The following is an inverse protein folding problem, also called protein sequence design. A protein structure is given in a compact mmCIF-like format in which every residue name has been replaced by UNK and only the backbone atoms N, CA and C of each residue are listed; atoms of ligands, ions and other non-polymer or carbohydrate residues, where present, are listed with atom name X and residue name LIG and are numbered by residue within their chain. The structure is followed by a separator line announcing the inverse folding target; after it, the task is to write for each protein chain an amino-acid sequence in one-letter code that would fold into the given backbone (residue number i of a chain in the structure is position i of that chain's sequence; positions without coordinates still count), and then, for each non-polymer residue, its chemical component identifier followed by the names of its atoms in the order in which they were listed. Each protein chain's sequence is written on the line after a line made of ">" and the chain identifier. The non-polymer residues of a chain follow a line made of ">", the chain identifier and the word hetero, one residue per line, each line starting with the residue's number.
data_IF_600058444874
#
_entry.id   IF_600058444874
#
_cell.length_a   1.000
_cell.length_b   1.000
_cell.length_c   1.000
_cell.angle_alpha   90.00
_cell.angle_beta   90.00
_cell.angle_gamma   90.00
#
_symmetry.space_group_name_H-M   'P 1'
#
loop_
_entity.id
_entity.type
_entity.pdbx_description
1 polymer ?
#
# COMPACT_ATOMS: atom_id res chain seq x y z
N UNK A 1 17.29 -3.40 24.48
CA UNK A 1 18.04 -2.18 24.18
C UNK A 1 18.47 -2.32 22.92
N UNK A 2 19.56 -3.75 22.53
CA UNK A 2 20.45 -3.41 20.71
C UNK A 2 19.48 -4.11 20.07
N UNK A 3 18.36 -4.64 20.62
CA UNK A 3 17.45 -5.31 19.48
C UNK A 3 16.55 -4.52 19.13
N UNK A 4 16.55 -3.64 19.12
CA UNK A 4 15.29 -2.50 18.54
C UNK A 4 15.97 -1.66 17.66
N UNK A 5 17.30 -1.36 17.71
CA UNK A 5 18.40 -0.21 17.29
C UNK A 5 18.78 -0.85 15.69
N UNK A 6 18.27 -2.71 15.20
CA UNK A 6 18.33 -3.06 13.94
C UNK A 6 17.31 -3.59 13.00
N UNK A 7 16.34 -3.16 13.71
CA UNK A 7 14.86 -3.44 12.36
C UNK A 7 14.82 -2.80 11.37
N UNK A 8 14.50 -3.42 10.14
CA UNK A 8 14.81 -3.48 9.02
C UNK A 8 13.45 -3.54 8.21
N UNK A 9 12.87 -1.86 7.67
CA UNK A 9 11.12 -2.02 7.21
C UNK A 9 11.68 -1.48 5.28
N UNK A 10 11.21 -2.57 4.52
CA UNK A 10 11.01 -2.81 3.33
C UNK A 10 9.74 -1.71 2.89
N UNK A 11 10.12 -0.80 2.38
CA UNK A 11 8.97 -0.13 1.90
C UNK A 11 8.57 0.09 0.20
N UNK A 12 7.42 -0.39 -0.84
CA UNK A 12 7.19 -0.12 -1.96
C UNK A 12 6.63 1.36 -2.09
N UNK A 13 7.11 1.72 -3.62
CA UNK A 13 6.36 3.32 -3.76
C UNK A 13 6.87 4.96 -2.69
N UNK A 14 7.88 4.61 -2.25
CA UNK A 14 8.57 5.00 -1.28
C UNK A 14 9.10 6.78 -1.75
N UNK A 15 9.02 7.10 -3.08
CA UNK A 15 9.54 7.70 -3.63
C UNK A 15 8.73 9.00 -3.47
N UNK A 16 7.02 8.68 -3.14
CA UNK A 16 6.26 9.89 -2.96
C UNK A 16 5.30 9.80 -2.15
N UNK A 17 3.97 10.74 -1.86
CA UNK A 17 3.36 10.19 -1.19
C UNK A 17 2.74 9.82 0.06
N UNK A 18 2.21 8.52 0.22
CA UNK A 18 1.94 7.96 1.71
C UNK A 18 3.21 6.70 1.57
N UNK A 19 3.85 6.68 0.69
CA UNK A 19 5.14 5.76 0.86
C UNK A 19 6.34 6.41 1.41
N UNK A 20 6.70 7.47 0.87
CA UNK A 20 7.32 8.23 1.38
C UNK A 20 7.17 8.78 2.79
N UNK A 21 6.43 9.29 3.21
CA UNK A 21 5.44 9.92 4.33
C UNK A 21 5.58 8.92 5.69
N UNK A 22 5.46 7.44 5.25
CA UNK A 22 5.52 6.15 6.38
C UNK A 22 7.39 5.75 6.14
N UNK A 23 8.58 6.02 5.28
CA UNK A 23 9.66 5.98 5.48
C UNK A 23 9.86 6.51 6.65
N UNK A 24 9.49 8.02 6.10
CA UNK A 24 10.18 9.50 7.48
C UNK A 24 9.81 9.17 8.74
N UNK A 25 8.26 8.56 8.66
CA UNK A 25 7.86 7.94 10.46
C UNK A 25 9.05 6.60 10.60
N UNK A 26 8.88 5.63 10.00
CA UNK A 26 9.97 4.85 10.34
C UNK A 26 11.52 4.73 10.58
N UNK A 27 12.34 6.15 9.83
CA UNK A 27 13.30 6.27 10.27
C UNK A 27 13.38 7.06 11.23
N UNK A 28 12.54 8.37 11.93
CA UNK A 28 12.49 8.96 13.27
C UNK A 28 12.39 7.55 14.24
N UNK A 29 11.48 6.39 14.08
CA UNK A 29 11.66 5.03 14.71
C UNK A 29 12.95 4.34 14.93
N UNK A 30 13.77 4.77 13.98
CA UNK A 30 15.19 4.31 13.57
C UNK A 30 15.39 2.56 13.15
N UNK A 31 14.12 2.66 12.62
CA UNK A 31 14.39 1.81 11.51
C UNK A 31 14.98 1.97 10.03
N UNK A 32 15.89 1.18 10.09
CA UNK A 32 16.91 0.63 8.75
C UNK A 32 15.86 0.80 7.43
N UNK A 33 15.97 1.30 6.81
CA UNK A 33 15.03 1.85 5.41
C UNK A 33 15.54 0.49 4.26
N UNK A 34 14.59 0.22 3.64
CA UNK A 34 14.70 -0.14 2.09
C UNK A 34 13.77 0.37 1.19
N UNK A 35 13.94 1.51 0.54
CA UNK A 35 13.13 2.14 -0.33
C UNK A 35 13.10 2.01 -1.91
N UNK A 36 11.59 1.32 -2.37
CA UNK A 36 12.00 0.83 -3.64
C UNK A 36 10.93 1.59 -4.70
N UNK A 37 11.09 2.08 -5.42
CA UNK A 37 10.63 2.68 -6.74
C UNK A 37 10.94 2.89 -7.86
N UNK A 38 10.00 2.91 -8.69
CA UNK A 38 10.93 3.45 -10.46
C UNK A 38 11.45 4.75 -10.40
N UNK A 39 10.93 5.71 -9.56
CA UNK A 39 11.91 7.36 -10.15
C UNK A 39 12.76 6.79 -8.58
N UNK A 40 14.40 7.26 -9.52
CA UNK A 40 15.16 6.93 -9.19
C UNK A 40 15.99 8.54 -8.01
N UNK A 41 15.40 9.57 -8.34
CA UNK A 41 15.53 10.98 -8.12
C UNK A 41 14.64 11.26 -6.69
N UNK A 42 13.66 10.77 -7.02
CA UNK A 42 12.78 10.55 -5.57
C UNK A 42 12.92 9.91 -4.64
N UNK A 43 13.81 8.53 -4.48
CA UNK A 43 14.42 7.84 -4.04
C UNK A 43 15.68 8.41 -2.91
N UNK A 44 16.67 9.22 -4.12
CA UNK A 44 17.52 9.94 -3.46
C UNK A 44 17.49 11.19 -3.15
N UNK A 45 16.43 11.53 -3.62
CA UNK A 45 16.06 13.07 -2.54
C UNK A 45 15.78 12.17 -0.98
N UNK A 46 14.70 11.34 -0.66
CA UNK A 46 14.20 11.18 0.28
C UNK A 46 15.06 10.12 1.21
N UNK A 47 16.14 9.69 0.62
CA UNK A 47 17.29 8.81 1.38
C UNK A 47 18.19 10.23 2.09
N UNK A 48 18.87 10.75 1.05
CA UNK A 48 19.51 12.10 1.44
C UNK A 48 18.46 13.26 2.86
N UNK A 49 17.74 13.45 2.81
CA UNK A 49 17.17 13.74 4.06
C UNK A 49 17.05 13.41 5.01
N UNK A 50 16.30 12.11 4.91
CA UNK A 50 16.75 11.23 6.10
C UNK A 50 17.91 11.02 6.39
N UNK A 51 18.71 10.77 5.89
CA UNK A 51 20.62 10.72 6.74
C UNK A 51 20.46 12.00 7.17
N UNK A 52 20.69 12.73 6.50
CA UNK A 52 20.45 14.03 7.23
C UNK A 52 20.50 14.91 8.85
N UNK A 53 18.47 13.75 8.61
CA UNK A 53 17.51 14.31 10.45
C UNK A 53 17.83 13.10 10.96
N UNK A 54 18.66 11.54 10.44
CA UNK A 54 18.98 10.47 11.30
C UNK A 54 20.27 9.32 10.70
N UNK A 55 21.45 9.76 11.23
CA UNK A 55 22.91 9.50 10.59
C UNK A 55 22.83 7.91 11.69
N UNK A 56 22.14 7.20 12.60
CA UNK A 56 22.06 5.62 13.37
C UNK A 56 21.41 5.02 12.18
N UNK A 57 20.78 5.41 11.27
CA UNK A 57 19.59 4.63 10.07
C UNK A 57 20.46 4.10 8.97
N UNK A 58 20.35 2.71 8.54
CA UNK A 58 21.14 2.52 7.30
C UNK A 58 19.67 2.95 6.54
N UNK A 59 19.86 3.02 5.25
CA UNK A 59 19.10 3.46 3.91
C UNK A 59 19.29 3.00 2.36
N UNK A 60 19.04 1.90 2.28
CA UNK A 60 19.05 0.92 0.65
C UNK A 60 17.97 1.72 -0.05
N UNK A 61 18.55 2.61 -1.38
CA UNK A 61 17.49 2.03 -2.35
C UNK A 61 17.28 1.39 -3.23
N UNK A 62 15.88 1.02 -3.54
CA UNK A 62 16.16 0.39 -5.15
C UNK A 62 15.00 0.54 -6.36
N UNK A 63 15.87 1.11 -7.39
CA UNK A 63 14.87 2.28 -8.61
C UNK A 63 15.02 1.00 -9.38
N UNK A 64 13.69 0.07 -9.30
CA UNK A 64 13.15 -0.68 -9.55
C UNK A 64 11.89 -0.47 -9.86
N UNK A 65 11.04 -1.40 -11.21
CA UNK A 65 9.61 -1.68 -11.40
C UNK A 65 9.20 -2.58 -11.30
N UNK A 66 8.27 -2.59 -10.46
CA UNK A 66 7.71 -3.97 -9.89
C UNK A 66 6.64 -4.71 -10.60
N UNK A 67 6.05 -3.84 -11.80
CA UNK A 67 5.48 -4.45 -12.84
C UNK A 67 6.02 -5.70 -13.38
N UNK A 68 7.34 -5.57 -12.92
CA UNK A 68 8.28 -7.06 -13.86
C UNK A 68 9.04 -7.59 -12.50
N UNK A 69 7.70 -9.13 -12.92
CA UNK A 69 7.80 -10.03 -11.37
C UNK A 69 9.35 -9.89 -11.16
N UNK A 70 10.26 -10.37 -12.11
CA UNK A 70 11.36 -10.89 -11.62
C UNK A 70 12.49 -9.75 -10.95
N UNK A 71 11.86 -8.27 -11.15
CA UNK A 71 12.66 -7.28 -10.27
C UNK A 71 11.75 -7.66 -8.48
N UNK A 72 10.93 -8.55 -8.15
CA UNK A 72 10.16 -8.83 -6.87
C UNK A 72 11.13 -9.99 -6.60
N UNK A 73 11.54 -11.07 -7.26
CA UNK A 73 12.28 -11.89 -6.92
C UNK A 73 13.74 -11.55 -6.77
N UNK A 74 14.51 -10.33 -7.43
CA UNK A 74 15.33 -10.18 -7.17
C UNK A 74 15.50 -8.92 -5.87
N UNK A 75 14.47 -8.52 -5.73
CA UNK A 75 14.46 -7.48 -4.31
C UNK A 75 14.51 -8.58 -3.37
N UNK A 76 13.74 -9.62 -3.53
CA UNK A 76 13.63 -10.81 -1.71
C UNK A 76 15.23 -10.97 -1.69
N UNK A 77 15.72 -11.28 -2.83
CA UNK A 77 17.43 -11.92 -2.78
C UNK A 77 17.95 -11.29 -2.66
N UNK A 78 18.08 -10.00 -2.59
CA UNK A 78 18.94 -9.07 -2.04
C UNK A 78 18.88 -8.54 -0.81
N UNK A 79 17.49 -8.45 0.10
CA UNK A 79 16.86 -8.19 1.05
C UNK A 79 16.38 -9.13 1.68
N UNK A 80 17.23 -10.21 1.97
CA UNK A 80 16.10 -11.15 3.29
C UNK A 80 16.02 -10.27 4.53
N UNK A 81 15.87 -10.76 5.41
CA UNK A 81 15.88 -10.68 7.34
C UNK A 81 14.80 -9.58 7.13
N UNK A 82 13.72 -8.64 6.63
CA UNK A 82 13.40 -7.51 7.06
C UNK A 82 11.93 -8.09 8.12
N UNK A 83 11.53 -7.06 8.97
CA UNK A 83 11.14 -6.71 10.36
C UNK A 83 9.51 -6.35 9.91
N UNK A 84 9.56 -5.49 8.68
CA UNK A 84 8.50 -4.41 8.31
C UNK A 84 8.56 -4.88 6.94
N UNK A 85 7.35 -5.48 5.95
CA UNK A 85 7.20 -5.26 4.90
C UNK A 85 5.76 -4.05 4.48
N UNK A 86 6.23 -3.48 3.71
CA UNK A 86 4.83 -1.81 3.38
C UNK A 86 4.67 -2.34 1.81
N UNK A 87 3.86 -3.08 1.62
CA UNK A 87 3.18 -3.17 -0.11
C UNK A 87 2.68 -1.92 -0.07
N UNK A 88 3.17 -0.76 -0.87
CA UNK A 88 2.43 0.30 -0.83
C UNK A 88 2.08 0.79 -2.19
N UNK A 89 3.09 0.29 -3.13
CA UNK A 89 3.47 0.69 -4.83
C UNK A 89 1.98 0.58 -5.52
N UNK A 90 1.79 0.98 -6.58
CA UNK A 90 0.51 1.14 -6.39
C UNK A 90 -0.06 2.62 -7.65
N UNK A 91 -0.56 2.46 -8.26
CA UNK A 91 -1.69 3.14 -9.22
C UNK A 91 -3.20 2.49 -9.75
N UNK A 92 -3.70 4.01 -10.35
CA UNK A 92 -5.09 3.86 -10.97
C UNK A 92 -5.19 4.13 -12.05
N UNK A 93 -5.71 3.90 -13.23
CA UNK A 93 -6.38 4.19 -13.93
C UNK A 93 -8.14 4.84 -14.30
N UNK A 94 -8.12 5.81 -14.90
CA UNK A 94 -9.69 5.90 -14.60
C UNK A 94 -9.94 6.13 -16.10
N UNK A 95 -11.32 6.11 -17.03
CA UNK A 95 -11.67 5.57 -18.03
C UNK A 95 -12.51 4.46 -18.08
N UNK A 96 -13.70 4.15 -19.05
CA UNK A 96 -14.22 3.38 -19.43
C UNK A 96 -13.73 2.16 -20.23
N UNK A 97 -14.28 1.06 -19.18
CA UNK A 97 -13.21 -0.09 -19.57
C UNK A 97 -12.85 -0.17 -21.14
N UNK A 98 -13.93 -0.29 -22.28
CA UNK A 98 -13.47 -0.54 -23.64
C UNK A 98 -12.47 0.35 -24.12
N UNK A 99 -12.64 1.64 -23.13
CA UNK A 99 -11.27 2.74 -24.18
C UNK A 99 -10.13 2.81 -23.07
N UNK A 100 -10.21 2.32 -22.14
CA UNK A 100 -8.84 2.17 -21.23
C UNK A 100 -7.75 1.61 -22.18
N UNK A 101 -6.57 1.76 -22.25
CA UNK A 101 -5.51 1.05 -22.54
C UNK A 101 -5.08 -0.49 -21.89
N UNK A 102 -4.67 -1.24 -22.56
CA UNK A 102 -4.51 -2.48 -22.25
C UNK A 102 -3.34 -2.46 -21.63
N UNK A 103 -2.11 -2.29 -21.82
CA UNK A 103 -0.59 -2.59 -21.35
C UNK A 103 -0.85 -1.89 -20.44
N UNK A 104 -1.23 -0.90 -20.21
CA UNK A 104 -1.65 0.31 -19.04
C UNK A 104 -2.62 -0.81 -17.74
N UNK A 105 -3.51 -1.07 -18.00
CA UNK A 105 -4.36 -2.21 -17.33
C UNK A 105 -3.28 -3.71 -16.76
N UNK A 106 -2.49 -4.28 -17.42
CA UNK A 106 -1.29 -5.16 -17.29
C UNK A 106 -0.56 -4.87 -16.17
N UNK A 107 -0.06 -3.58 -16.59
CA UNK A 107 1.00 -2.88 -15.61
C UNK A 107 1.03 -2.94 -14.18
N UNK A 108 -0.76 -1.98 -14.45
CA UNK A 108 -1.21 -1.67 -13.30
C UNK A 108 -1.93 -3.20 -12.08
N UNK A 109 -1.93 -4.32 -12.71
CA UNK A 109 -2.47 -5.44 -12.61
C UNK A 109 -0.80 -5.73 -11.65
N UNK A 110 -0.10 -6.10 -12.59
CA UNK A 110 1.22 -6.73 -12.23
C UNK A 110 2.16 -5.80 -10.63
N UNK A 111 1.81 -4.62 -11.14
CA UNK A 111 2.08 -3.35 -9.93
C UNK A 111 1.24 -3.95 -8.52
N UNK A 112 -0.08 -3.96 -8.60
CA UNK A 112 -1.01 -3.46 -7.90
C UNK A 112 -0.89 -5.34 -6.82
N UNK A 113 -1.11 -6.07 -7.68
CA UNK A 113 -1.67 -7.73 -7.65
C UNK A 113 -0.22 -8.44 -7.94
N UNK A 114 0.23 -8.68 -8.65
CA UNK A 114 1.36 -9.61 -8.83
C UNK A 114 2.40 -9.30 -8.08
N UNK A 115 3.30 -8.18 -8.00
CA UNK A 115 4.18 -7.97 -7.10
C UNK A 115 3.55 -7.78 -5.73
N UNK A 116 2.40 -7.27 -5.23
CA UNK A 116 1.83 -7.45 -3.76
C UNK A 116 1.72 -9.00 -3.34
N UNK A 117 1.42 -9.87 -3.92
CA UNK A 117 1.37 -11.25 -4.11
C UNK A 117 3.02 -11.95 -3.34
N UNK A 118 3.62 -11.95 -4.83
CA UNK A 118 5.27 -12.49 -4.33
C UNK A 118 5.68 -11.88 -3.23
N UNK A 119 5.64 -10.87 -3.25
CA UNK A 119 6.21 -9.69 -2.06
C UNK A 119 6.16 -10.42 -0.91
N UNK A 120 4.43 -10.60 -0.60
CA UNK A 120 3.73 -11.27 0.76
C UNK A 120 4.24 -12.54 0.94
N UNK A 121 4.08 -13.01 -0.35
CA UNK A 121 4.36 -14.78 0.04
C UNK A 121 5.77 -14.89 0.49
N UNK A 122 6.28 -14.40 -0.37
CA UNK A 122 7.85 -14.39 -0.01
C UNK A 122 8.42 -13.99 1.65
N UNK A 123 8.12 -12.84 1.81
CA UNK A 123 8.63 -12.40 3.72
C UNK A 123 7.94 -13.14 4.33
N UNK A 124 6.76 -13.62 3.86
CA UNK A 124 5.68 -14.28 5.34
C UNK A 124 6.13 -15.93 6.01
N UNK A 125 6.55 -15.71 4.18
CA UNK A 125 7.55 -17.76 4.74
C UNK A 125 8.33 -17.57 5.69
N UNK A 126 9.45 -16.27 5.25
CA UNK A 126 10.32 -16.02 6.27
C UNK A 126 10.19 -15.22 8.12
N UNK A 127 9.34 -14.47 8.06
CA UNK A 127 8.22 -14.00 9.18
C UNK A 127 8.11 -15.13 10.07
N UNK A 128 6.84 -16.26 9.41
CA UNK A 128 6.70 -17.65 9.62
C UNK A 128 8.22 -18.33 10.67
N UNK A 129 8.62 -18.61 9.57
CA UNK A 129 10.13 -19.44 10.49
C UNK A 129 10.94 -18.69 11.63
N UNK A 130 10.56 -17.28 11.81
CA UNK A 130 11.51 -16.70 12.79
C UNK A 130 9.87 -16.05 13.99
N UNK A 131 8.67 -16.84 13.39
CA UNK A 131 7.54 -16.53 14.20
C UNK A 131 7.38 -14.59 14.52
N UNK A 132 8.35 -13.75 13.98
CA UNK A 132 8.26 -12.56 14.09
C UNK A 132 7.92 -11.53 12.73
N UNK A 133 7.40 -10.58 12.78
CA UNK A 133 7.36 -9.30 11.70
C UNK A 133 6.01 -8.75 11.38
N UNK A 134 5.81 -7.86 10.61
CA UNK A 134 4.71 -7.28 10.35
C UNK A 134 4.34 -6.74 8.96
N UNK A 135 3.52 -7.28 8.06
CA UNK A 135 3.56 -6.77 7.18
C UNK A 135 1.79 -6.21 6.80
N UNK A 136 2.46 -4.76 5.97
CA UNK A 136 1.34 -3.72 6.20
C UNK A 136 0.91 -3.53 4.16
N UNK A 137 -0.40 -4.04 3.62
CA UNK A 137 -0.73 -4.16 2.61
C UNK A 137 -1.81 -2.88 2.40
N UNK A 138 -1.58 -2.16 1.22
CA UNK A 138 -2.03 -0.79 1.33
C UNK A 138 -2.94 -0.73 0.00
N UNK A 139 -4.39 -1.20 0.32
CA UNK A 139 -5.57 -1.27 -0.54
C UNK A 139 -5.96 0.29 -0.66
N UNK A 140 -7.27 0.07 -0.74
CA UNK A 140 -8.34 1.16 -0.66
C UNK A 140 -9.78 0.85 -0.15
N UNK A 141 -10.50 2.44 0.35
CA UNK A 141 -11.82 2.37 -0.03
C UNK A 141 -12.25 1.64 -1.19
N UNK A 142 -12.00 1.72 -2.56
CA UNK A 142 -12.29 1.22 -3.91
C UNK A 142 -12.20 0.10 -3.72
N UNK A 143 -11.59 -1.09 -2.83
CA UNK A 143 -11.46 -2.55 -2.73
C UNK A 143 -13.03 -2.81 -1.97
N UNK A 144 -14.04 -2.09 -1.99
CA UNK A 144 -15.21 -2.68 -0.42
C UNK A 144 -16.31 -2.65 -1.88
N UNK A 145 -15.99 -2.41 -2.78
CA UNK A 145 -17.50 -1.90 -3.94
C UNK A 145 -16.74 -2.10 -5.67
N UNK A 146 -17.75 -2.38 -6.32
CA UNK A 146 -17.38 -1.97 -7.88
C UNK A 146 -17.14 -0.88 -8.14
N UNK A 147 -16.45 -0.28 -9.34
CA UNK A 147 -16.16 1.03 -9.42
C UNK A 147 -16.18 1.04 -11.08
N UNK A 148 -17.16 1.24 -11.65
CA UNK A 148 -17.13 1.72 -13.00
C UNK A 148 -16.56 2.77 -13.33
N UNK A 149 -15.85 3.10 -14.47
CA UNK A 149 -14.60 3.83 -14.97
C UNK A 149 -13.17 3.92 -14.12
N UNK A 150 -13.36 2.78 -13.10
CA UNK A 150 -12.01 2.34 -12.89
C UNK A 150 -11.95 1.34 -12.29
N UNK A 151 -12.51 0.21 -13.56
CA UNK A 151 -12.77 -1.39 -13.43
C UNK A 151 -11.64 -1.86 -12.50
N UNK A 152 -10.66 -2.00 -13.40
CA UNK A 152 -9.60 -2.71 -12.91
C UNK A 152 -8.61 -2.07 -11.64
N UNK A 153 -8.77 -0.53 -11.42
CA UNK A 153 -8.32 -0.15 -10.01
C UNK A 153 -9.00 -0.82 -8.99
N UNK A 154 -10.34 -0.42 -9.26
CA UNK A 154 -11.18 -1.38 -7.67
C UNK A 154 -11.05 -2.66 -7.53
N UNK A 155 -11.09 -3.47 -9.24
CA UNK A 155 -10.91 -5.14 -8.85
C UNK A 155 -9.22 -5.58 -8.07
N UNK A 156 -8.28 -4.37 -8.63
CA UNK A 156 -7.13 -5.07 -7.84
C UNK A 156 -6.66 -4.72 -6.44
N UNK A 157 -8.09 -3.67 -5.73
CA UNK A 157 -7.93 -3.39 -4.22
C UNK A 157 -8.87 -4.34 -3.76
N UNK A 158 -9.44 -4.86 -4.36
CA UNK A 158 -10.38 -5.91 -3.98
C UNK A 158 -9.64 -7.38 -3.36
N UNK A 159 -8.50 -7.65 -4.43
CA UNK A 159 -7.89 -8.71 -4.69
C UNK A 159 -7.13 -8.26 -3.38
N UNK A 160 -6.38 -7.39 -2.90
CA UNK A 160 -5.47 -6.95 -2.04
C UNK A 160 -6.61 -7.08 -0.36
N UNK A 161 -7.35 -6.27 -0.61
CA UNK A 161 -8.03 -6.64 0.95
C UNK A 161 -8.67 -8.50 0.95
N UNK A 162 -9.33 -9.03 -0.09
CA UNK A 162 -9.27 -10.10 0.22
C UNK A 162 -8.44 -11.49 0.66
N UNK A 163 -7.25 -11.35 0.14
CA UNK A 163 -5.62 -12.06 0.23
C UNK A 163 -5.56 -11.29 1.44
N UNK A 164 -5.44 -10.83 2.09
CA UNK A 164 -5.00 -10.06 3.15
C UNK A 164 -5.77 -10.49 4.41
N UNK A 165 -7.44 -10.38 4.65
CA UNK A 165 -8.09 -11.07 5.21
C UNK A 165 -8.19 -12.41 5.35
N UNK A 166 -7.87 -13.54 4.26
CA UNK A 166 -7.33 -14.69 4.50
C UNK A 166 -6.13 -14.91 4.96
N UNK A 167 -5.21 -14.61 4.20
CA UNK A 167 -3.73 -14.72 5.15
C UNK A 167 -3.90 -14.17 6.71
N UNK A 168 -3.91 -13.28 6.94
CA UNK A 168 -4.83 -12.96 8.10
C UNK A 168 -5.26 -14.36 9.29
N UNK A 169 -6.07 -14.92 8.40
CA UNK A 169 -7.22 -15.89 9.59
C UNK A 169 -6.60 -17.37 9.21
N UNK A 170 -5.43 -17.37 8.32
CA UNK A 170 -4.88 -18.51 8.25
C UNK A 170 -3.24 -18.39 9.32
N UNK A 171 -2.48 -17.10 9.61
CA UNK A 171 -2.02 -17.05 10.68
C UNK A 171 -2.48 -17.20 11.89
N UNK A 172 -3.66 -16.16 12.50
CA UNK A 172 -4.50 -16.94 13.40
C UNK A 172 -5.21 -18.14 14.07
N UNK A 173 -5.40 -18.79 13.00
CA UNK A 173 -5.57 -20.36 13.20
C UNK A 173 -3.83 -21.23 13.41
N UNK A 174 -2.84 -20.83 13.10
CA UNK A 174 -1.19 -20.84 13.31
C UNK A 174 -1.29 -20.68 14.74
N UNK A 175 -1.75 -19.73 15.36
CA UNK A 175 -1.60 -19.15 16.56
C UNK A 175 0.05 -18.26 16.47
N UNK A 176 0.34 -17.79 14.80
CA UNK A 176 1.80 -17.21 14.97
C UNK A 176 1.29 -15.68 14.92
N UNK A 177 3.10 -15.54 15.81
CA UNK A 177 3.10 -14.05 16.26
C UNK A 177 3.37 -13.27 14.98
N UNK A 178 3.59 -13.60 14.07
CA UNK A 178 3.59 -12.13 12.74
C UNK A 178 2.52 -11.57 12.26
N UNK A 179 2.18 -10.47 12.64
CA UNK A 179 1.17 -9.54 12.19
C UNK A 179 0.81 -9.14 10.83
N UNK A 180 -0.22 -8.70 10.37
CA UNK A 180 -0.58 -8.83 8.90
C UNK A 180 -1.81 -7.66 9.11
N UNK A 181 -1.68 -6.43 8.44
CA UNK A 181 -2.75 -5.19 8.44
C UNK A 181 -2.66 -5.05 7.31
N UNK A 182 -4.21 -4.30 6.57
CA UNK A 182 -4.41 -3.83 5.79
C UNK A 182 -5.00 -1.96 5.74
N UNK A 183 -4.31 -1.55 5.56
CA UNK A 183 -4.48 0.67 4.97
C UNK A 183 -5.57 -0.07 3.68
N UNK A 184 -6.63 1.15 4.17
CA UNK A 184 -7.58 1.09 2.79
C UNK A 184 -7.62 2.62 3.68
N UNK A 185 -7.28 3.18 2.41
CA UNK A 185 -7.59 5.07 2.70
C UNK A 185 -8.44 4.85 1.70
N UNK A 186 -9.17 6.57 1.52
CA UNK A 186 -9.87 7.32 0.87
C UNK A 186 -9.27 8.00 0.05
N UNK A 187 -9.40 9.56 -0.32
CA UNK A 187 -8.82 9.84 -0.68
C UNK A 187 -7.48 10.58 -0.48
N UNK A 188 -6.70 10.87 -0.81
CA UNK A 188 -5.51 11.19 -0.42
C UNK A 188 -4.64 12.17 -1.06
N UNK A 189 -3.96 13.49 -0.74
CA UNK A 189 -3.68 14.28 -1.70
C UNK A 189 -2.20 13.82 -2.25
N UNK A 190 -2.18 12.99 -3.06
CA UNK A 190 -1.11 12.66 -3.38
C UNK A 190 -0.91 12.80 -4.94
N UNK A 191 0.05 12.35 -5.64
CA UNK A 191 0.63 11.96 -7.40
C UNK A 191 -0.71 11.12 -7.89
N UNK A 192 -0.82 10.47 -6.93
CA UNK A 192 -1.69 9.48 -7.17
C UNK A 192 -2.98 10.36 -8.15
N UNK A 193 -3.38 10.84 -7.87
CA UNK A 193 -4.65 11.81 -8.40
C UNK A 193 -4.27 12.31 -9.88
N UNK A 194 -3.10 12.65 -10.14
CA UNK A 194 -2.61 13.14 -11.90
C UNK A 194 -1.97 12.07 -12.50
N UNK A 195 -1.71 10.57 -11.72
CA UNK A 195 -1.18 9.46 -12.68
C UNK A 195 -2.62 8.76 -12.73
N UNK A 196 -3.76 8.63 -12.51
CA UNK A 196 -4.82 8.39 -12.56
C UNK A 196 -5.96 9.05 -12.99
N UNK A 197 -5.25 10.27 -13.68
CA UNK A 197 -6.35 11.20 -13.81
C UNK A 197 -7.15 11.51 -13.72
N UNK A 198 -7.61 11.75 -12.46
CA UNK A 198 -8.75 11.94 -12.04
C UNK A 198 -8.65 12.86 -10.61
N UNK A 199 -9.36 14.13 -10.37
CA UNK A 199 -10.24 15.08 -9.73
C UNK A 199 -11.06 14.74 -8.85
N UNK A 200 -10.64 14.95 -7.56
CA UNK A 200 -11.86 14.58 -6.35
C UNK A 200 -12.33 15.75 -5.91
N UNK A 201 -13.69 16.31 -5.73
CA UNK A 201 -14.22 17.40 -5.33
C UNK A 201 -13.97 18.25 -3.88
N UNK A 202 -13.32 16.58 -2.79
CA UNK A 202 -13.57 16.42 -1.88
C UNK A 202 -12.14 16.59 -1.11
N UNK A 203 -11.69 17.34 -0.11
CA UNK A 203 -10.29 17.62 0.09
C UNK A 203 -10.05 16.17 0.50
N UNK A 204 -8.86 15.63 -0.18
CA UNK A 204 -8.08 14.29 0.22
C UNK A 204 -7.20 14.68 1.87
N UNK A 205 -7.35 13.66 2.74
CA UNK A 205 -6.18 13.63 3.78
C UNK A 205 -5.10 13.75 3.19
N UNK A 206 -3.84 15.02 3.81
CA UNK A 206 -2.72 14.70 4.05
C UNK A 206 -2.37 13.19 3.75
N UNK A 207 -1.00 13.09 2.67
CA UNK A 207 -0.48 11.53 2.70
C UNK A 207 0.24 11.55 4.37
N UNK A 208 0.98 12.85 4.97
CA UNK A 208 1.55 12.61 6.14
C UNK A 208 0.86 11.83 7.36
N UNK A 209 -0.94 12.65 7.38
CA UNK A 209 -2.12 12.28 8.37
C UNK A 209 -1.96 10.45 8.23
N UNK A 210 -2.25 10.04 6.71
CA UNK A 210 -2.65 8.99 6.20
C UNK A 210 -1.19 8.02 6.81
N UNK A 211 -0.21 7.98 6.53
CA UNK A 211 0.87 7.56 7.05
C UNK A 211 1.28 7.40 8.42
N UNK A 212 1.25 8.42 9.42
CA UNK A 212 1.27 8.73 10.59
C UNK A 212 -0.15 7.98 11.13
N UNK A 213 -1.16 7.77 10.84
CA UNK A 213 -2.28 6.56 11.55
C UNK A 213 -1.97 5.59 11.13
N UNK A 214 -1.32 4.72 9.93
CA UNK A 214 -0.80 3.74 9.48
C UNK A 214 -0.08 3.07 10.08
N UNK A 215 0.84 3.60 10.19
CA UNK A 215 2.28 3.47 11.17
C UNK A 215 1.74 2.85 12.82
N UNK A 216 1.00 4.05 13.36
CA UNK A 216 0.51 3.75 14.34
C UNK A 216 -0.28 2.34 14.66
N UNK A 217 -1.39 2.38 14.00
CA UNK A 217 -2.17 1.18 14.23
C UNK A 217 -1.43 -0.11 13.57
N UNK A 218 -0.40 0.05 12.59
CA UNK A 218 0.53 -1.67 12.46
C UNK A 218 0.84 -2.03 13.80
N UNK A 219 1.85 -0.67 14.25
CA UNK A 219 2.66 -1.34 15.27
C UNK A 219 1.42 -1.84 16.62
N UNK A 220 0.31 -0.93 16.89
CA UNK A 220 -0.38 -1.81 18.02
C UNK A 220 -1.72 -2.31 16.94
N UNK A 221 -0.58 -3.66 16.27
CA UNK A 221 -1.25 -4.66 15.68
C UNK A 221 -2.67 -4.85 15.48
N UNK A 222 -3.21 -3.22 14.59
CA UNK A 222 -4.67 -3.43 13.92
C UNK A 222 -4.84 -3.61 12.90
N UNK A 223 -5.69 -4.56 12.81
CA UNK A 223 -5.70 -5.21 11.14
C UNK A 223 -6.39 -4.49 10.35
N UNK A 224 -7.30 -4.12 10.69
CA UNK A 224 -8.03 -3.15 9.36
C UNK A 224 -8.58 -1.38 9.87
N UNK A 225 -7.04 -0.80 8.97
CA UNK A 225 -6.57 0.51 9.26
C UNK A 225 -7.88 1.41 8.02
N UNK A 226 -8.02 2.40 8.77
CA UNK A 226 -9.13 3.15 7.89
C UNK A 226 -9.16 4.19 8.31
N UNK A 227 -8.32 5.25 7.55
CA UNK A 227 -7.93 6.57 8.01
C UNK A 227 -9.36 7.74 7.72
N UNK A 228 -9.58 8.29 8.82
CA UNK A 228 -11.26 9.12 8.73
C UNK A 228 -12.20 8.57 9.10
N UNK A 229 -13.25 9.47 9.82
CA UNK A 229 -14.20 8.87 10.10
C UNK A 229 -15.47 9.23 9.15
N UNK A 230 -15.86 9.72 8.23
CA UNK A 230 -16.06 9.15 7.07
C UNK A 230 -16.15 7.99 6.50
N UNK A 231 -14.73 7.93 6.23
CA UNK A 231 -14.60 6.61 5.43
C UNK A 231 -14.90 5.33 6.63
N UNK A 232 -14.57 5.21 7.81
CA UNK A 232 -15.01 3.93 8.40
C UNK A 232 -17.02 4.20 8.04
N UNK A 233 -17.44 4.76 8.56
CA UNK A 233 -18.66 5.07 8.15
C UNK A 233 -19.63 4.65 6.47
N UNK A 234 -18.74 5.15 5.75
CA UNK A 234 -18.96 4.88 4.41
C UNK A 234 -18.86 3.54 3.92
N UNK A 235 -17.97 2.52 4.81
CA UNK A 235 -17.31 1.39 4.50
C UNK A 235 -18.58 0.61 5.16
N UNK A 236 -18.96 0.78 6.73
CA UNK A 236 -20.29 0.40 7.26
C UNK A 236 -21.43 0.32 6.56
N UNK A 237 -21.64 1.53 5.90
CA UNK A 237 -22.95 1.50 4.98
C UNK A 237 -23.08 0.59 3.60
N UNK A 238 -21.38 0.23 2.82
CA UNK A 238 -21.19 -0.69 2.10
C UNK A 238 -21.66 -2.20 1.82
N UNK A 239 -21.35 -2.19 3.17
CA UNK A 239 -21.32 -3.61 3.76
C UNK A 239 -22.78 -4.48 3.82
N UNK A 240 -23.96 -3.29 4.05
CA UNK A 240 -25.26 -3.77 4.12
C UNK A 240 -26.18 -2.97 3.01
N UNK A 241 -25.42 -2.35 1.78
CA UNK A 241 -26.07 -1.80 0.79
C UNK A 241 -26.31 -2.81 -0.37
N UNK A 242 -27.70 -2.93 -1.37
CA UNK A 242 -26.95 -4.31 -2.13
C UNK A 242 -26.61 -3.79 -3.26
N UNK A 243 -26.04 -4.59 -4.07
CA UNK A 243 -24.75 -4.58 -4.95
C UNK A 243 -25.05 -3.03 -6.12
N UNK A 244 -26.65 -3.26 -6.73
CA UNK A 244 -27.30 -2.65 -7.57
C UNK A 244 -27.61 -1.05 -7.24
N UNK A 245 -27.43 -0.41 -5.33
CA UNK A 245 -27.43 0.47 -5.48
C UNK A 245 -25.58 0.92 -5.39
N UNK A 246 -25.16 0.30 -4.84
CA UNK A 246 -23.44 0.26 -4.81
C UNK A 246 -22.96 0.89 -6.67
N UNK A 247 -23.35 -0.05 -7.12
CA UNK A 247 -22.76 0.20 -8.26
C UNK A 247 -23.40 1.56 -9.10
N UNK A 248 -24.72 2.33 -9.26
CA UNK A 248 -25.30 3.10 -9.16
C UNK A 248 -24.00 4.41 -9.07
N UNK A 249 -24.14 4.03 -7.50
CA UNK A 249 -23.90 5.41 -6.31
C UNK A 249 -22.38 5.65 -7.04
N UNK A 250 -21.49 4.04 -7.48
CA UNK A 250 -20.33 4.34 -7.89
C UNK A 250 -20.26 5.08 -9.21
N UNK A 251 -20.92 4.70 -9.72
CA UNK A 251 -21.09 5.56 -11.52
C UNK A 251 -20.69 6.80 -11.77
N UNK A 252 -22.04 7.29 -10.82
CA UNK A 252 -22.01 8.79 -10.61
C UNK A 252 -21.29 9.11 -9.60
N UNK A 253 -20.44 8.77 -8.98
CA UNK A 253 -19.61 9.67 -8.02
C UNK A 253 -18.72 9.68 -8.42
N UNK A 254 -17.90 8.47 -9.94
CA UNK A 254 -17.12 8.49 -10.77
C UNK A 254 -17.44 9.56 -11.43
N UNK A 255 -18.17 9.46 -12.36
CA UNK A 255 -18.33 10.37 -13.35
C UNK A 255 -18.21 11.99 -12.80
N UNK A 256 -18.53 12.19 -11.76
CA UNK A 256 -18.09 13.35 -10.90
C UNK A 256 -16.51 13.78 -11.57
N UNK A 257 -15.95 13.12 -11.01
CA UNK A 257 -14.38 13.51 -10.99
C UNK A 257 -14.01 12.76 -12.75
N UNK A 258 -14.79 12.99 -13.89
CA UNK A 258 -14.23 13.35 -14.88
C UNK A 258 -14.07 14.89 -14.61
N UNK A 259 -13.03 15.68 -14.88
CA UNK A 259 -12.94 17.45 -15.27
C UNK A 259 -12.50 17.61 -16.58
#
# INVERSE_FOLDING_TARGET
>A
MEEELNMKALITGASSGIGRDMARILAKLNYNLILVARNEDGLTKIKNELETENNKINITIYPMDLNIKENCYKLYENEKNIDVLINNAGFGLFGEFAETDLEKEITMINTNITAVQILTKLYLKDMIKKDKGNILNVASIAGFMPGPLMATYYATKNYVIALTRAVRKELKKKKSNVKISLLCPGPVDTNFNKVANVKFKIPGLSSEKVAQYAIDKMLKNKFMILPGTLIKIGKAFSEITPDIIKEEVAYHAQKRKRG
#
